data_IF_690596377802
#
_entry.id   IF_690596377802
#
_cell.length_a   1.000
_cell.length_b   1.000
_cell.length_c   1.000
_cell.angle_alpha   90.00
_cell.angle_beta   90.00
_cell.angle_gamma   90.00
#
_symmetry.space_group_name_H-M   'P 1'
#
loop_
_entity.id
_entity.type
_entity.pdbx_description
1 polymer ?
#
# COMPACT_ATOMS: atom_id res chain seq x y z
N UNK A 1 27.82 12.36 -59.31
CA UNK A 1 26.81 11.54 -59.13
C UNK A 1 26.49 11.71 -57.98
N UNK A 2 25.46 12.77 -57.41
CA UNK A 2 25.12 13.56 -56.57
C UNK A 2 24.03 12.84 -56.24
N UNK A 3 23.62 12.10 -55.14
CA UNK A 3 22.50 11.35 -54.37
C UNK A 3 21.07 12.84 -53.71
N UNK A 4 20.27 12.51 -53.77
CA UNK A 4 19.28 13.70 -53.35
C UNK A 4 18.69 12.93 -52.17
N UNK A 5 18.97 13.91 -50.85
CA UNK A 5 18.07 13.64 -49.54
C UNK A 5 16.55 13.10 -49.86
N UNK A 6 15.81 12.66 -48.86
CA UNK A 6 14.72 11.67 -48.81
C UNK A 6 13.75 13.32 -48.36
N UNK A 7 12.25 13.51 -48.30
CA UNK A 7 12.05 14.34 -48.19
C UNK A 7 11.51 13.96 -46.39
N UNK A 8 11.07 15.22 -45.80
CA UNK A 8 10.20 15.00 -44.08
C UNK A 8 9.56 13.81 -43.33
N UNK A 9 9.76 13.32 -42.69
CA UNK A 9 9.11 12.65 -41.94
C UNK A 9 9.02 13.64 -40.73
N UNK A 10 7.84 14.21 -40.33
CA UNK A 10 7.73 14.57 -38.93
C UNK A 10 7.62 13.25 -38.18
N UNK A 11 9.03 12.94 -37.71
CA UNK A 11 8.84 12.00 -36.11
C UNK A 11 8.49 12.88 -34.80
N UNK A 12 7.61 12.35 -34.18
CA UNK A 12 6.78 12.98 -32.90
C UNK A 12 7.39 13.24 -32.11
N UNK A 13 7.66 14.27 -31.64
CA UNK A 13 7.58 15.22 -30.76
C UNK A 13 7.88 14.51 -29.75
N UNK A 14 9.07 14.14 -28.69
CA UNK A 14 8.86 13.08 -27.35
C UNK A 14 8.37 14.11 -26.59
N UNK A 15 7.34 13.67 -26.02
CA UNK A 15 6.66 14.61 -24.65
C UNK A 15 8.02 14.63 -23.83
N UNK A 16 8.35 15.49 -23.65
CA UNK A 16 9.54 15.79 -22.13
C UNK A 16 9.01 15.66 -21.17
N UNK A 17 9.06 14.62 -21.04
CA UNK A 17 8.89 14.35 -19.18
C UNK A 17 9.62 15.11 -18.41
N UNK A 18 8.59 15.99 -17.93
CA UNK A 18 8.97 17.40 -17.04
C UNK A 18 9.34 16.96 -15.55
N UNK A 19 10.40 15.88 -15.31
CA UNK A 19 10.12 16.33 -13.97
C UNK A 19 11.60 17.64 -13.77
N UNK A 20 10.36 18.71 -13.26
CA UNK A 20 11.12 20.00 -12.84
C UNK A 20 11.47 19.54 -11.30
N UNK A 21 12.62 19.51 -11.08
CA UNK A 21 13.35 19.23 -9.87
C UNK A 21 12.86 20.19 -8.89
N UNK A 22 11.78 20.41 -8.33
CA UNK A 22 11.60 21.92 -7.66
C UNK A 22 12.84 21.50 -6.25
N UNK A 23 13.73 22.81 -6.10
CA UNK A 23 14.47 22.89 -4.95
C UNK A 23 13.73 23.48 -4.71
N UNK A 24 13.28 22.63 -3.61
CA UNK A 24 12.33 23.78 -2.16
C UNK A 24 13.94 24.05 -1.06
N UNK A 25 13.67 25.19 -1.18
CA UNK A 25 14.97 25.76 0.04
C UNK A 25 13.81 25.42 0.78
N UNK A 26 14.50 24.31 1.73
CA UNK A 26 13.80 23.99 3.47
C UNK A 26 14.95 24.71 4.54
N UNK A 27 13.71 26.09 4.72
CA UNK A 27 14.37 26.74 5.96
C UNK A 27 14.38 25.39 6.89
N UNK A 28 15.54 25.71 7.56
CA UNK A 28 16.06 24.84 8.36
C UNK A 28 15.08 25.10 9.52
N UNK A 29 13.75 24.49 9.61
CA UNK A 29 12.80 24.56 10.69
C UNK A 29 13.00 23.18 11.36
N UNK A 30 14.25 23.49 12.66
CA UNK A 30 13.87 22.39 13.50
C UNK A 30 12.86 21.19 13.71
N UNK A 31 13.15 20.11 13.58
CA UNK A 31 11.95 19.04 13.28
C UNK A 31 11.49 18.96 15.11
N UNK A 32 9.84 19.10 14.49
CA UNK A 32 8.89 19.83 15.66
C UNK A 32 9.19 18.63 16.52
N UNK A 33 9.59 18.67 17.53
CA UNK A 33 9.77 17.59 19.01
C UNK A 33 8.43 16.87 18.72
N UNK A 34 8.42 15.59 18.39
CA UNK A 34 7.11 14.52 18.31
C UNK A 34 6.74 13.70 19.59
N UNK A 35 6.18 14.92 20.61
CA UNK A 35 6.05 14.68 21.57
C UNK A 35 4.42 14.12 21.49
N UNK A 36 4.08 14.10 20.63
CA UNK A 36 2.32 13.74 20.24
C UNK A 36 2.84 11.59 19.56
N UNK A 37 3.44 11.53 19.67
CA UNK A 37 3.56 9.60 19.88
C UNK A 37 2.75 9.67 21.58
N UNK A 38 1.17 9.70 21.09
CA UNK A 38 0.53 8.94 22.22
C UNK A 38 0.45 7.54 22.22
N UNK A 39 1.00 6.35 22.76
CA UNK A 39 0.81 5.30 22.42
C UNK A 39 -0.22 4.78 23.18
N UNK A 40 -1.67 5.69 23.59
CA UNK A 40 -2.83 5.49 23.98
C UNK A 40 -3.25 5.04 22.64
N UNK A 41 -4.06 3.39 22.68
CA UNK A 41 -4.69 2.79 21.74
C UNK A 41 -6.24 3.52 21.73
N UNK A 42 -5.68 4.81 21.37
CA UNK A 42 -6.87 6.21 21.00
C UNK A 42 -7.21 5.94 19.19
N UNK A 43 -8.33 5.09 19.10
CA UNK A 43 -8.89 4.99 17.76
C UNK A 43 -8.43 3.34 16.99
N UNK A 44 -8.69 2.69 17.74
CA UNK A 44 -8.75 1.73 17.16
C UNK A 44 -10.04 1.19 16.47
N UNK A 45 -10.20 0.40 15.47
CA UNK A 45 -11.90 0.42 15.22
C UNK A 45 -12.07 -0.56 15.92
N UNK A 46 -13.73 -0.54 16.04
CA UNK A 46 -14.55 -1.63 16.85
C UNK A 46 -14.37 -3.22 16.94
N UNK A 47 -13.78 -3.89 17.90
CA UNK A 47 -13.69 -5.28 17.90
C UNK A 47 -12.23 -5.61 17.60
N UNK A 48 -11.33 -4.57 17.25
CA UNK A 48 -10.00 -5.01 17.39
C UNK A 48 -9.19 -4.56 18.74
N UNK A 49 -8.67 -5.37 19.01
CA UNK A 49 -8.12 -5.63 20.30
C UNK A 49 -5.91 -4.99 20.62
N UNK A 50 -5.86 -4.83 19.35
CA UNK A 50 -4.37 -4.24 19.15
C UNK A 50 -4.30 -3.79 17.98
N UNK A 51 -3.11 -2.74 18.15
CA UNK A 51 -2.41 -2.25 16.93
C UNK A 51 -2.07 -3.39 16.11
N UNK A 52 -1.47 -3.93 16.80
CA UNK A 52 -0.55 -5.22 15.85
C UNK A 52 -1.70 -6.13 14.80
N UNK A 53 -2.82 -6.26 15.85
CA UNK A 53 -3.77 -6.94 15.08
C UNK A 53 -4.27 -5.94 13.77
N UNK A 54 -4.73 -4.80 13.87
CA UNK A 54 -5.05 -4.30 13.07
C UNK A 54 -3.49 -4.22 11.63
N UNK A 55 -2.89 -3.56 12.06
CA UNK A 55 -1.55 -3.80 11.16
C UNK A 55 -1.56 -5.09 10.38
N UNK A 56 -1.95 -5.86 11.07
CA UNK A 56 -1.78 -7.55 10.30
C UNK A 56 -2.97 -7.77 9.52
N UNK A 57 -3.95 -7.68 9.96
CA UNK A 57 -5.50 -7.69 9.42
C UNK A 57 -5.67 -6.77 8.28
N UNK A 58 -4.77 -5.51 7.96
CA UNK A 58 -4.76 -4.33 7.11
C UNK A 58 -4.08 -4.89 6.09
N UNK A 59 -3.02 -5.47 6.61
CA UNK A 59 -1.78 -5.98 5.03
C UNK A 59 -2.39 -7.38 4.72
N UNK A 60 -3.09 -8.13 5.31
CA UNK A 60 -3.44 -9.31 4.66
C UNK A 60 -4.78 -9.05 4.09
N UNK A 61 -5.42 -8.01 4.09
CA UNK A 61 -6.92 -7.69 3.36
C UNK A 61 -6.01 -6.60 1.94
N UNK A 62 -4.93 -6.04 2.29
CA UNK A 62 -4.21 -5.45 1.11
C UNK A 62 -3.66 -6.35 0.10
N UNK A 63 -3.26 -7.55 0.18
CA UNK A 63 -2.54 -8.32 -0.41
C UNK A 63 -3.82 -9.21 -0.85
N UNK A 64 -5.20 -9.49 -0.19
CA UNK A 64 -6.25 -9.95 -0.99
C UNK A 64 -6.67 -9.31 -2.33
N UNK A 65 -6.55 -7.56 -2.18
CA UNK A 65 -6.76 -6.71 -3.07
C UNK A 65 -6.17 -6.57 -4.23
N UNK A 66 -4.47 -6.92 -3.59
CA UNK A 66 -3.59 -6.88 -5.01
C UNK A 66 -3.77 -8.25 -6.08
N UNK A 67 -4.27 -9.11 -5.29
CA UNK A 67 -4.64 -10.65 -6.06
C UNK A 67 -5.55 -10.34 -6.59
N UNK A 68 -6.68 -9.76 -6.69
CA UNK A 68 -7.61 -8.97 -7.81
C UNK A 68 -9.07 -9.63 -6.79
N UNK A 69 -8.67 -9.46 -5.40
CA UNK A 69 -10.45 -9.73 -4.86
C UNK A 69 -10.91 -8.12 -4.98
N UNK A 70 -12.04 -8.46 -5.10
CA UNK A 70 -12.75 -7.24 -5.44
C UNK A 70 -13.15 -6.48 -3.75
N UNK A 71 -12.87 -5.45 -3.99
CA UNK A 71 -13.10 -4.40 -2.63
C UNK A 71 -14.72 -4.41 -2.37
N UNK A 72 -15.27 -4.81 -1.44
CA UNK A 72 -16.21 -4.76 -0.63
C UNK A 72 -16.79 -3.32 -0.66
N UNK A 73 -15.96 -2.18 -0.42
CA UNK A 73 -16.74 -0.52 -0.67
C UNK A 73 -16.06 0.02 -1.71
N UNK A 74 -16.34 0.40 -2.20
CA UNK A 74 -16.12 1.74 -2.79
C UNK A 74 -15.22 3.25 -2.10
N UNK A 75 -14.01 2.76 -2.37
CA UNK A 75 -12.76 3.78 -1.44
C UNK A 75 -13.16 4.70 -2.42
N UNK A 76 -12.55 6.04 -2.06
CA UNK A 76 -11.89 7.03 -2.82
C UNK A 76 -10.29 6.86 -2.98
N UNK A 77 -9.68 6.06 -2.79
CA UNK A 77 -7.96 5.85 -2.94
C UNK A 77 -7.90 4.58 -3.66
N UNK A 78 -7.20 4.55 -4.96
CA UNK A 78 -6.49 3.57 -5.36
C UNK A 78 -5.18 2.76 -4.37
N UNK A 79 -5.12 3.54 -3.72
CA UNK A 79 -3.78 2.61 -2.78
C UNK A 79 -4.51 0.99 -1.91
N UNK A 80 -4.27 -0.28 -2.33
CA UNK A 80 -4.88 -0.92 -1.53
C UNK A 80 -5.13 -1.05 -0.67
N UNK A 81 -3.82 -0.90 0.43
CA UNK A 81 -3.55 -0.82 1.90
C UNK A 81 -4.58 0.30 2.28
N UNK A 82 -4.71 1.42 1.47
CA UNK A 82 -5.72 2.57 1.78
C UNK A 82 -7.28 2.10 1.92
N UNK A 83 -7.38 1.54 0.93
CA UNK A 83 -8.90 0.62 0.82
C UNK A 83 -8.97 -0.17 2.26
N UNK A 84 -7.91 -1.70 2.35
CA UNK A 84 -7.94 -2.29 3.08
C UNK A 84 -8.45 -1.36 4.74
N UNK A 85 -7.45 -0.50 5.12
CA UNK A 85 -8.12 -0.01 6.22
C UNK A 85 -9.39 1.03 6.05
N UNK A 86 -10.32 1.50 5.33
CA UNK A 86 -11.70 1.50 5.38
C UNK A 86 -12.41 0.82 5.16
N UNK A 87 -12.05 -0.58 4.90
CA UNK A 87 -12.79 -1.50 4.85
C UNK A 87 -12.72 -2.29 6.35
N UNK A 88 -11.29 -2.38 6.68
CA UNK A 88 -11.63 -2.71 8.14
C UNK A 88 -12.13 -1.80 9.88
N UNK A 89 -11.96 -0.23 9.30
CA UNK A 89 -12.68 0.47 10.42
C UNK A 89 -13.99 1.30 9.99
N UNK A 90 -14.53 0.68 9.12
CA UNK A 90 -16.04 -0.17 9.25
C UNK A 90 -16.72 -0.99 9.15
N UNK A 91 -16.10 -2.25 9.79
CA UNK A 91 -16.30 -3.44 9.85
C UNK A 91 -16.85 -4.00 8.87
N UNK A 92 -16.82 -3.85 7.53
CA UNK A 92 -17.00 -4.58 6.55
C UNK A 92 -16.07 -6.39 6.18
N UNK A 93 -15.09 -6.41 6.90
CA UNK A 93 -14.07 -7.61 6.52
C UNK A 93 -13.97 -8.03 8.02
N UNK A 94 -15.18 -9.19 8.17
CA UNK A 94 -15.56 -10.13 8.98
C UNK A 94 -13.95 -10.90 8.81
N UNK A 95 -13.02 -11.24 10.26
CA UNK A 95 -12.28 -12.04 10.71
C UNK A 95 -12.15 -12.95 11.42
N UNK A 96 -12.02 -14.29 11.54
CA UNK A 96 -12.03 -14.78 13.27
C UNK A 96 -10.31 -15.58 13.24
N UNK A 97 -10.27 -15.71 14.93
CA UNK A 97 -9.13 -16.51 14.95
C UNK A 97 -9.11 -17.92 14.83
N UNK A 98 -8.55 -18.70 13.42
CA UNK A 98 -8.49 -19.64 14.06
C UNK A 98 -7.42 -20.14 15.03
N UNK A 99 -7.19 -21.32 15.75
CA UNK A 99 -6.60 -21.60 16.58
C UNK A 99 -5.86 -22.41 15.84
N UNK A 100 -4.05 -22.19 16.17
CA UNK A 100 -2.90 -22.93 15.44
C UNK A 100 -3.70 -24.25 15.00
N UNK A 101 -4.13 -24.37 13.60
CA UNK A 101 -3.54 -25.96 13.34
C UNK A 101 -2.40 -26.42 13.89
N UNK A 102 -2.32 -27.63 14.77
CA UNK A 102 -0.99 -28.00 15.05
C UNK A 102 -0.30 -29.05 13.68
N UNK A 103 0.08 -28.64 12.78
CA UNK A 103 0.68 -28.75 12.08
C UNK A 103 2.05 -29.66 12.45
N UNK A 104 1.41 -30.89 12.89
CA UNK A 104 2.56 -31.93 12.87
C UNK A 104 3.53 -32.32 12.36
N UNK A 105 4.51 -31.73 12.80
CA UNK A 105 6.38 -31.89 11.93
C UNK A 105 6.03 -33.27 10.85
N UNK A 106 5.46 -33.35 10.03
CA UNK A 106 5.54 -34.35 8.84
C UNK A 106 7.51 -34.06 8.17
N UNK A 107 8.30 -34.55 8.95
CA UNK A 107 9.76 -35.02 9.14
C UNK A 107 9.76 -35.91 8.69
N UNK A 108 9.52 -36.92 7.55
CA UNK A 108 9.14 -37.88 7.18
C UNK A 108 10.83 -38.19 7.03
N UNK A 109 11.40 -38.59 8.59
CA UNK A 109 12.40 -39.72 8.19
C UNK A 109 12.17 -40.62 7.15
N UNK A 110 12.51 -40.77 6.70
CA UNK A 110 12.83 -42.03 5.76
C UNK A 110 14.10 -42.83 5.75
N UNK A 111 14.65 -43.67 6.58
CA UNK A 111 15.58 -44.76 6.53
C UNK A 111 15.47 -45.75 5.77
#
# INVERSE_FOLDING_TARGET
>A
MIWPWPPSVSRRRSSQRNYRRRLRSTPSTGWPSDSRRSNTMEGLPEGIDSKFRYVLLVSKRAEQIIQGSAPKMKSKHAKPTRVAMEEIDKNQVKWQLTPPAEETTALEETE
#
